data_IF_810406641600
#
_entry.id   IF_810406641600
#
_cell.length_a   1.000
_cell.length_b   1.000
_cell.length_c   1.000
_cell.angle_alpha   90.00
_cell.angle_beta   90.00
_cell.angle_gamma   90.00
#
_symmetry.space_group_name_H-M   'P 1'
#
loop_
_entity.id
_entity.type
_entity.pdbx_description
1 polymer ?
#
# COMPACT_ATOMS: atom_id res chain seq x y z
N UNK A 1 12.49 4.12 9.76
CA UNK A 1 11.30 5.68 8.79
C UNK A 1 9.77 5.27 9.95
N UNK A 2 8.88 5.88 8.53
CA UNK A 2 7.49 5.40 8.69
C UNK A 2 7.15 6.16 7.36
N UNK A 3 6.28 4.91 7.10
CA UNK A 3 5.65 4.81 5.91
C UNK A 3 3.88 5.41 5.85
N UNK A 4 3.15 6.28 5.20
CA UNK A 4 2.22 6.75 5.17
C UNK A 4 1.64 6.17 3.74
N UNK A 5 0.46 5.69 4.36
CA UNK A 5 -0.37 4.65 2.92
C UNK A 5 -1.67 5.45 2.93
N UNK A 6 -2.67 5.76 1.94
CA UNK A 6 -4.16 5.98 2.07
C UNK A 6 -5.05 4.45 2.92
N UNK A 7 -6.31 4.21 3.66
CA UNK A 7 -6.62 3.54 3.85
C UNK A 7 -7.41 3.34 2.91
N UNK A 8 -8.05 1.51 2.53
CA UNK A 8 -8.48 0.81 1.89
C UNK A 8 -10.35 1.01 1.10
N UNK A 9 -10.61 1.91 0.41
CA UNK A 9 -11.88 1.82 0.26
C UNK A 9 -12.16 2.20 -1.32
N UNK A 10 -13.25 0.91 -1.54
CA UNK A 10 -13.44 0.54 -3.30
C UNK A 10 -14.83 1.15 -3.53
N UNK A 11 -13.97 1.81 -4.79
CA UNK A 11 -14.87 2.60 -5.27
C UNK A 11 -14.46 4.14 -5.76
N UNK A 12 -13.82 4.65 -4.96
CA UNK A 12 -13.38 5.91 -4.77
C UNK A 12 -12.04 6.63 -5.95
N UNK A 13 -11.57 8.17 -6.01
CA UNK A 13 -10.13 8.09 -6.00
C UNK A 13 -9.54 7.53 -5.14
N UNK A 14 -7.77 7.14 -5.58
CA UNK A 14 -6.78 6.54 -4.48
C UNK A 14 -6.27 7.70 -4.22
N UNK A 15 -5.64 8.18 -2.73
CA UNK A 15 -4.75 9.35 -2.44
C UNK A 15 -3.27 8.24 -2.91
N UNK A 16 -2.58 9.27 -4.16
CA UNK A 16 -1.33 8.70 -3.87
C UNK A 16 -0.32 8.76 -2.68
N UNK A 17 0.38 7.99 -2.72
CA UNK A 17 1.49 7.87 -1.80
C UNK A 17 2.96 6.88 -2.18
N UNK A 18 3.93 7.10 -1.06
CA UNK A 18 4.82 6.68 -1.86
C UNK A 18 5.33 5.25 -2.37
N UNK A 19 4.48 4.15 -1.44
CA UNK A 19 4.26 2.99 -1.83
C UNK A 19 3.79 2.36 -3.06
N UNK A 20 2.52 3.28 -3.00
CA UNK A 20 1.75 2.85 -4.23
C UNK A 20 2.44 2.81 -5.30
N UNK A 21 3.16 4.42 -5.71
CA UNK A 21 4.17 4.66 -6.62
C UNK A 21 5.43 3.43 -7.21
N UNK A 22 5.86 3.08 -6.08
CA UNK A 22 6.65 1.79 -6.14
C UNK A 22 6.19 0.60 -6.52
N UNK A 23 5.03 0.45 -5.95
CA UNK A 23 3.98 -1.21 -5.93
C UNK A 23 3.60 -1.06 -7.41
N UNK A 24 2.92 0.40 -8.12
CA UNK A 24 2.54 0.48 -9.55
C UNK A 24 3.40 -0.18 -10.52
N UNK A 25 4.58 -0.63 -10.10
CA UNK A 25 5.82 -1.22 -11.39
C UNK A 25 5.48 -2.15 -11.35
N UNK A 26 5.07 -2.82 -10.49
CA UNK A 26 4.40 -4.49 -10.30
C UNK A 26 3.26 -5.25 -11.13
N UNK A 27 2.65 -4.25 -11.08
CA UNK A 27 0.70 -4.63 -11.56
C UNK A 27 0.49 -3.40 -13.08
N UNK A 28 1.19 -2.53 -12.91
CA UNK A 28 0.74 -1.15 -14.12
C UNK A 28 -0.33 -0.10 -13.54
N UNK A 29 -1.13 -0.55 -12.60
CA UNK A 29 -2.23 0.14 -11.76
C UNK A 29 -2.50 0.60 -10.51
N UNK A 30 -2.31 1.62 -10.21
CA UNK A 30 -2.77 2.43 -9.03
C UNK A 30 -4.04 1.46 -8.35
N UNK A 31 -4.98 1.07 -8.88
CA UNK A 31 -6.19 0.37 -8.35
C UNK A 31 -5.26 -0.87 -7.86
N UNK A 32 -4.66 -1.74 -8.74
CA UNK A 32 -4.15 -2.98 -8.26
C UNK A 32 -3.28 -3.24 -7.21
N UNK A 33 -2.39 -1.89 -7.70
CA UNK A 33 -1.42 -1.58 -7.05
C UNK A 33 -2.36 -1.55 -5.30
N UNK A 34 -2.63 -0.82 -5.08
CA UNK A 34 -3.38 -0.10 -3.90
C UNK A 34 -4.70 -1.38 -3.40
N UNK A 35 -5.21 -2.13 -3.75
CA UNK A 35 -5.72 -3.58 -3.62
C UNK A 35 -4.76 -4.65 -3.31
N UNK A 36 -3.86 -4.69 -3.75
CA UNK A 36 -2.29 -5.61 -3.24
C UNK A 36 -1.69 -5.72 -1.97
N UNK A 37 -1.63 -3.78 -2.11
CA UNK A 37 -1.08 -3.73 -0.80
C UNK A 37 -1.75 -3.94 0.63
N UNK A 38 -3.42 -3.89 0.51
CA UNK A 38 -4.03 -3.83 1.68
C UNK A 38 -4.18 -5.08 1.83
N UNK A 39 -3.66 -6.28 0.52
CA UNK A 39 -4.31 -7.55 1.11
C UNK A 39 -2.99 -7.95 2.09
N UNK A 40 -1.59 -7.37 1.67
CA UNK A 40 -0.61 -7.99 1.94
C UNK A 40 -0.62 -7.54 3.84
N UNK A 41 -0.95 -5.70 3.66
CA UNK A 41 -0.95 -5.63 5.02
C UNK A 41 -2.18 -6.62 5.93
N UNK A 42 -3.29 -6.80 5.44
CA UNK A 42 -4.28 -7.58 6.22
C UNK A 42 -3.49 -8.88 6.69
N UNK A 43 -2.87 -9.42 5.98
CA UNK A 43 -1.86 -10.61 5.84
C UNK A 43 -1.28 -10.91 7.12
N UNK A 44 -0.29 -9.22 6.93
CA UNK A 44 0.81 -8.95 7.91
C UNK A 44 0.15 -8.73 9.30
N UNK A 45 -1.12 -8.33 8.84
CA UNK A 45 -1.75 -7.78 10.68
C UNK A 45 -2.64 -9.03 11.04
N UNK A 46 -2.59 -10.15 10.76
CA UNK A 46 -3.11 -11.36 10.75
C UNK A 46 -1.87 -12.52 11.28
N UNK A 47 -0.93 -11.83 11.53
CA UNK A 47 0.08 -13.00 11.67
C UNK A 47 1.03 -12.01 12.54
N UNK A 48 1.28 -10.69 12.53
CA UNK A 48 2.35 -10.16 13.74
C UNK A 48 1.26 -9.05 14.62
N UNK A 49 -0.04 -9.02 14.08
CA UNK A 49 -1.11 -8.04 15.10
C UNK A 49 -1.35 -6.56 14.83
N UNK A 50 -2.24 -5.92 15.03
CA UNK A 50 -2.60 -4.68 14.03
C UNK A 50 -1.48 -3.57 15.25
N UNK A 51 -1.19 -3.74 16.41
CA UNK A 51 -0.40 -2.76 17.23
C UNK A 51 1.00 -2.75 16.71
N UNK A 52 1.59 -4.20 16.49
CA UNK A 52 2.68 -3.90 16.06
C UNK A 52 3.24 -3.26 14.43
N UNK A 53 1.93 -3.40 13.64
CA UNK A 53 1.92 -3.21 12.12
C UNK A 53 1.29 -1.57 11.72
N UNK A 54 0.12 -1.41 12.38
CA UNK A 54 0.06 0.15 12.32
C UNK A 54 0.15 0.86 13.37
N UNK A 55 1.26 2.19 13.49
CA UNK A 55 2.14 3.08 14.21
C UNK A 55 0.86 3.90 14.44
N UNK A 56 -0.31 3.97 13.79
CA UNK A 56 -1.29 5.52 13.69
C UNK A 56 -2.24 5.64 12.43
N UNK A 57 -2.97 6.40 13.06
CA UNK A 57 -4.66 6.27 11.65
C UNK A 57 -4.50 7.80 11.86
N UNK A 58 -5.11 8.26 11.11
CA UNK A 58 -4.83 9.86 11.07
C UNK A 58 -6.52 10.52 10.04
N UNK A 59 -7.09 10.47 10.53
CA UNK A 59 -8.52 11.34 8.98
C UNK A 59 -7.57 12.24 8.20
N UNK A 60 -8.35 12.00 6.80
CA UNK A 60 -7.52 13.06 5.63
C UNK A 60 -7.84 14.48 6.09
N UNK A 61 -9.14 14.55 6.51
CA UNK A 61 -10.36 15.38 6.81
C UNK A 61 -11.07 15.45 8.19
N UNK A 62 -10.15 16.47 9.28
CA UNK A 62 -10.12 16.02 10.44
C UNK A 62 -11.27 16.82 11.04
N UNK A 63 -12.02 17.45 10.21
CA UNK A 63 -13.05 18.88 10.08
C UNK A 63 -14.51 17.71 10.11
N UNK A 64 -14.30 17.06 9.28
CA UNK A 64 -15.61 16.06 8.84
C UNK A 64 -15.33 14.74 9.54
N UNK A 65 -14.38 14.75 10.10
CA UNK A 65 -14.71 13.19 10.61
C UNK A 65 -15.12 13.52 12.43
N UNK A 66 -15.12 14.65 12.53
CA UNK A 66 -15.44 15.11 13.79
C UNK A 66 -16.86 15.78 13.85
N UNK A 67 -17.71 15.90 12.51
CA UNK A 67 -19.02 16.63 12.22
C UNK A 67 -20.01 15.42 12.10
N UNK A 68 -19.51 14.22 11.18
CA UNK A 68 -19.79 12.70 10.91
C UNK A 68 -18.92 11.49 11.16
N UNK A 69 -18.69 11.20 12.29
CA UNK A 69 -18.00 10.19 12.68
C UNK A 69 -17.92 8.68 11.85
N UNK A 70 -19.38 8.53 11.58
CA UNK A 70 -19.62 7.62 10.78
C UNK A 70 -19.50 7.97 8.89
N UNK A 71 -19.50 8.61 9.08
CA UNK A 71 -19.48 9.03 7.39
C UNK A 71 -18.81 7.84 7.29
N UNK A 72 -18.76 7.30 5.39
CA UNK A 72 -18.00 6.45 4.85
C UNK A 72 -17.30 7.43 3.74
N UNK A 73 -16.78 8.73 4.49
CA UNK A 73 -15.72 9.82 3.55
C UNK A 73 -14.88 10.23 4.23
N UNK A 74 -14.68 9.14 5.49
CA UNK A 74 -13.92 9.32 6.25
C UNK A 74 -12.67 8.78 6.20
N UNK A 75 -11.65 9.29 4.88
CA UNK A 75 -10.51 8.65 4.63
C UNK A 75 -9.37 8.79 5.93
N UNK A 76 -8.58 7.65 5.35
CA UNK A 76 -7.47 7.94 6.87
C UNK A 76 -5.93 7.57 6.22
N UNK A 77 -5.01 8.63 6.86
CA UNK A 77 -3.64 8.00 6.60
C UNK A 77 -3.54 6.73 7.57
N UNK A 78 -3.05 6.45 7.08
CA UNK A 78 -2.52 5.04 7.78
C UNK A 78 -0.79 4.97 7.94
N UNK A 79 -0.16 5.13 8.95
CA UNK A 79 0.80 4.83 9.20
C UNK A 79 1.57 3.35 9.60
N UNK A 80 2.21 2.94 9.15
CA UNK A 80 2.73 1.61 8.88
C UNK A 80 4.54 1.51 9.22
N UNK A 81 4.71 0.52 10.16
CA UNK A 81 5.82 0.32 10.54
C UNK A 81 6.70 -0.10 9.10
N UNK A 82 8.02 0.43 9.54
CA UNK A 82 9.05 -0.20 8.62
C UNK A 82 8.94 -1.93 8.07
N UNK A 83 8.85 -2.60 8.95
CA UNK A 83 9.06 -4.37 8.76
C UNK A 83 7.37 -4.73 8.01
N UNK A 84 6.46 -3.78 7.78
CA UNK A 84 5.23 -3.77 7.39
C UNK A 84 5.54 -3.74 6.06
N UNK A 85 6.03 -2.14 5.73
CA UNK A 85 6.55 -1.75 4.68
C UNK A 85 7.70 -2.46 3.84
N UNK A 86 8.88 -2.87 4.35
CA UNK A 86 9.63 -4.12 3.96
C UNK A 86 8.77 -5.38 3.58
N UNK A 87 8.10 -5.84 4.04
CA UNK A 87 7.24 -7.14 4.03
C UNK A 87 6.37 -7.16 2.84
N UNK A 88 5.67 -5.81 2.70
CA UNK A 88 4.47 -5.79 1.36
C UNK A 88 6.30 -5.62 0.29
N UNK A 89 6.82 -4.74 0.61
CA UNK A 89 7.69 -4.78 -0.87
C UNK A 89 8.21 -6.11 -1.34
N UNK A 90 8.48 -6.99 -0.21
CA UNK A 90 8.91 -8.40 -0.29
C UNK A 90 7.60 -9.40 -0.90
N UNK A 91 6.51 -9.35 -0.04
CA UNK A 91 5.72 -9.95 -1.01
C UNK A 91 5.32 -9.77 -2.30
N UNK A 92 4.82 -8.14 -3.08
CA UNK A 92 5.21 -7.67 -4.22
C UNK A 92 6.07 -8.49 -5.06
N UNK A 93 7.57 -8.45 -4.60
CA UNK A 93 8.49 -9.12 -5.68
C UNK A 93 7.87 -10.78 -5.90
N UNK A 94 7.92 -11.10 -4.85
CA UNK A 94 7.46 -12.37 -4.81
C UNK A 94 6.08 -13.07 -5.69
N UNK A 95 5.36 -12.28 -5.53
CA UNK A 95 3.79 -12.72 -6.04
C UNK A 95 4.09 -12.41 -7.76
N UNK A 96 4.63 -10.73 -8.20
CA UNK A 96 4.75 -10.59 -9.03
C UNK A 96 5.91 -9.94 -9.52
N UNK A 97 6.82 -11.50 -9.88
CA UNK A 97 8.12 -11.47 -10.56
C UNK A 97 7.97 -10.76 -11.45
N UNK A 98 9.76 -9.41 -11.74
CA UNK A 98 9.68 -8.95 -12.96
C UNK A 98 9.55 -9.44 -14.00
N UNK A 99 9.20 -10.24 -14.74
CA UNK A 99 9.61 -10.82 -15.64
C UNK A 99 9.01 -9.99 -16.92
N UNK A 100 10.43 -9.12 -17.70
CA UNK A 100 10.41 -8.74 -18.88
C UNK A 100 11.29 -7.25 -18.78
N UNK A 101 12.36 -7.24 -18.27
CA UNK A 101 13.38 -6.66 -18.43
C UNK A 101 14.65 -7.87 -18.63
N UNK A 102 14.45 -8.77 -20.12
CA UNK A 102 15.65 -9.48 -20.18
C UNK A 102 16.65 -8.65 -20.82
N UNK A 103 17.86 -8.57 -20.65
CA UNK A 103 18.92 -7.99 -21.40
C UNK A 103 18.67 -8.06 -22.86
N UNK A 104 18.55 -7.21 -23.24
CA UNK A 104 19.18 -7.35 -25.00
C UNK A 104 20.78 -7.09 -24.69
N UNK A 105 21.58 -7.56 -23.81
CA UNK A 105 22.95 -7.90 -24.29
C UNK A 105 23.22 -9.50 -25.44
N UNK A 106 23.71 -8.47 -26.08
CA UNK A 106 24.99 -8.46 -26.97
C UNK A 106 24.95 -10.47 -27.64
N UNK A 107 24.22 -10.98 -28.65
CA UNK A 107 25.22 -12.07 -29.27
C UNK A 107 24.89 -11.53 -30.59
N UNK A 108 25.64 -10.65 -31.07
CA UNK A 108 26.17 -10.92 -32.47
C UNK A 108 27.39 -11.17 -32.29
N UNK A 109 27.74 -12.53 -32.75
CA UNK A 109 29.30 -13.03 -33.12
C UNK A 109 28.99 -14.04 -34.83
#
# INVERSE_FOLDING_TARGET
MTTEIASHRTGRTIHPYDLLDDMRKYVGSDREAHDAIHSFLADIIAIDGEGATIISKRPIRPDLAEDNPSDLDTYSWITISDNAEQAIREAFAATYPQDGVEDEVENRN
#
